data_IF_132664537306
#
_entry.id   IF_132664537306
#
_cell.length_a   1.000
_cell.length_b   1.000
_cell.length_c   1.000
_cell.angle_alpha   90.00
_cell.angle_beta   90.00
_cell.angle_gamma   90.00
#
_symmetry.space_group_name_H-M   'P 1'
#
loop_
_entity.id
_entity.type
_entity.pdbx_description
1 polymer ?
#
# COMPACT_ATOMS: atom_id res chain seq x y z
N UNK A 1 11.60 -3.69 13.59
CA UNK A 1 11.32 -4.81 12.95
C UNK A 1 10.74 -6.48 13.48
N UNK A 2 9.81 -6.61 13.01
CA UNK A 2 8.98 -7.76 13.78
C UNK A 2 8.66 -8.46 12.37
N UNK A 3 8.43 -10.11 12.59
CA UNK A 3 7.89 -10.73 11.85
C UNK A 3 6.76 -11.31 12.11
N UNK A 4 5.47 -11.57 11.37
CA UNK A 4 3.72 -12.23 12.17
C UNK A 4 3.59 -12.95 10.87
N UNK A 5 3.30 -13.80 10.77
CA UNK A 5 2.76 -14.94 10.00
C UNK A 5 3.34 -14.91 8.59
N UNK A 6 4.38 -14.62 8.61
CA UNK A 6 5.07 -14.03 6.96
C UNK A 6 4.86 -12.76 6.66
N UNK A 7 5.10 -11.80 7.18
CA UNK A 7 4.62 -9.96 7.05
C UNK A 7 5.74 -9.59 8.17
N UNK A 8 6.72 -9.06 7.41
CA UNK A 8 7.53 -8.02 7.63
C UNK A 8 6.87 -6.86 8.05
N UNK A 9 7.08 -6.41 9.76
CA UNK A 9 6.24 -5.13 10.51
C UNK A 9 7.47 -4.21 10.69
N UNK A 10 7.64 -3.05 10.06
CA UNK A 10 8.43 -1.59 10.70
C UNK A 10 7.99 -0.93 11.46
N UNK A 11 8.80 -0.40 12.19
CA UNK A 11 7.60 0.27 13.32
C UNK A 11 8.61 1.47 13.69
N UNK A 12 7.98 3.01 13.93
CA UNK A 12 8.50 3.68 14.50
C UNK A 12 8.42 4.20 16.05
N UNK A 13 9.43 4.10 17.06
CA UNK A 13 8.48 4.67 18.30
C UNK A 13 7.13 3.66 18.49
N UNK A 14 7.27 2.76 18.57
CA UNK A 14 6.29 1.75 19.10
C UNK A 14 5.05 1.60 17.94
N UNK A 15 5.43 2.42 17.04
CA UNK A 15 3.97 2.86 15.76
C UNK A 15 4.61 2.21 14.72
N UNK A 16 3.46 1.39 14.12
CA UNK A 16 3.90 0.63 12.58
C UNK A 16 3.46 1.53 11.73
N UNK A 17 4.69 1.45 10.81
CA UNK A 17 4.39 2.37 9.95
C UNK A 17 4.52 1.80 8.39
N UNK A 18 5.00 0.42 8.17
CA UNK A 18 5.16 -0.07 6.81
C UNK A 18 4.46 -1.84 7.31
N UNK A 19 4.08 -2.51 6.27
CA UNK A 19 3.73 -4.23 6.63
C UNK A 19 4.29 -4.30 5.36
N UNK A 20 5.01 -5.35 4.81
CA UNK A 20 5.24 -6.01 4.07
C UNK A 20 5.08 -7.67 4.01
N UNK A 21 4.11 -7.68 3.00
CA UNK A 21 3.61 -9.15 2.52
C UNK A 21 4.87 -9.67 1.38
N UNK A 22 5.83 -10.22 1.48
CA UNK A 22 6.65 -10.56 0.53
C UNK A 22 5.93 -12.14 -0.32
N UNK A 23 5.46 -12.57 0.46
CA UNK A 23 4.68 -14.11 0.11
C UNK A 23 3.33 -13.44 -1.49
N UNK A 24 2.73 -12.30 -1.20
CA UNK A 24 2.04 -12.21 -1.98
C UNK A 24 2.35 -10.80 -2.79
N UNK A 25 3.71 -10.47 -2.47
CA UNK A 25 4.08 -9.30 -3.44
C UNK A 25 3.43 -7.94 -2.98
N UNK A 26 2.77 -7.72 -1.72
CA UNK A 26 1.74 -6.17 -1.28
C UNK A 26 2.72 -5.43 -0.38
N UNK A 27 2.80 -4.12 -0.58
CA UNK A 27 3.09 -3.95 0.69
C UNK A 27 2.67 -2.71 1.06
N UNK A 28 2.24 -2.18 2.62
CA UNK A 28 1.16 -1.01 2.82
C UNK A 28 2.13 0.11 3.74
N UNK A 29 1.96 1.07 3.34
CA UNK A 29 2.83 2.08 4.45
C UNK A 29 1.62 3.35 5.13
N UNK A 30 2.12 3.38 6.23
CA UNK A 30 1.03 4.78 6.59
C UNK A 30 2.51 5.67 7.26
N UNK A 31 2.00 6.90 6.79
CA UNK A 31 2.91 8.07 7.34
C UNK A 31 1.76 9.23 7.29
N UNK A 32 1.91 10.06 8.30
CA UNK A 32 1.18 11.35 8.92
C UNK A 32 -0.19 11.18 7.97
N UNK A 33 -0.92 10.63 8.11
CA UNK A 33 -2.47 10.05 7.89
C UNK A 33 -2.75 9.62 6.76
N UNK A 34 -1.58 9.29 5.93
CA UNK A 34 -1.54 9.02 4.60
C UNK A 34 -0.99 7.71 4.08
N UNK A 35 -1.67 6.74 3.37
CA UNK A 35 -1.20 5.35 2.94
C UNK A 35 -0.92 6.10 1.59
N UNK A 36 -0.09 4.52 1.21
CA UNK A 36 0.80 4.37 0.05
C UNK A 36 0.57 2.60 0.08
N UNK A 37 -0.21 2.25 -0.81
CA UNK A 37 -0.32 0.63 -1.60
C UNK A 37 0.48 0.35 -2.39
N UNK A 38 1.69 -0.56 -2.27
CA UNK A 38 1.78 -1.70 -3.84
C UNK A 38 0.92 -3.27 -3.32
N UNK A 39 0.08 -3.12 -4.43
CA UNK A 39 -0.94 -4.47 -4.26
C UNK A 39 -0.15 -5.43 -5.47
N UNK A 40 -0.68 -6.83 -5.01
CA UNK A 40 0.19 -7.96 -5.54
C UNK A 40 0.36 -8.17 -7.32
N UNK A 41 -0.54 -7.27 -7.61
CA UNK A 41 -0.70 -7.33 -9.39
C UNK A 41 0.66 -5.97 -9.68
N UNK A 42 1.13 -5.50 -9.30
CA UNK A 42 2.42 -4.64 -8.99
C UNK A 42 1.63 -2.85 -9.32
N UNK A 43 0.43 -2.66 -9.28
CA UNK A 43 0.00 -1.42 -8.84
C UNK A 43 -0.04 -0.77 -8.12
N UNK A 44 0.69 0.55 -7.91
CA UNK A 44 0.65 1.20 -6.46
C UNK A 44 -0.56 2.80 -6.40
N UNK A 45 -0.49 2.82 -5.27
CA UNK A 45 -1.98 3.29 -4.78
C UNK A 45 -1.15 4.94 -4.06
N UNK A 46 -1.71 5.91 -4.15
CA UNK A 46 -1.40 6.64 -2.65
C UNK A 46 -2.91 8.36 -3.06
N UNK A 47 -3.07 8.16 -1.35
CA UNK A 47 -4.02 9.03 -0.99
C UNK A 47 -3.57 10.62 -1.22
N UNK A 48 -2.02 10.96 -1.22
CA UNK A 48 -1.63 12.47 -1.27
C UNK A 48 -0.64 12.34 -2.54
N UNK A 49 -0.76 13.97 -2.97
CA UNK A 49 0.38 14.13 -4.05
C UNK A 49 1.13 13.48 -4.76
N UNK A 50 1.60 13.39 -6.17
CA UNK A 50 2.63 12.21 -6.39
C UNK A 50 3.27 12.82 -7.73
N UNK A 51 4.86 13.89 -7.67
CA UNK A 51 5.42 13.79 -8.57
C UNK A 51 5.92 13.01 -8.84
N UNK A 52 5.92 12.32 -10.06
CA UNK A 52 6.97 10.50 -10.63
C UNK A 52 7.65 10.68 -11.82
N UNK A 53 8.59 10.59 -11.75
CA UNK A 53 9.71 10.76 -13.04
C UNK A 53 9.69 9.09 -13.55
N UNK A 54 9.34 8.68 -14.58
CA UNK A 54 9.52 7.33 -15.22
C UNK A 54 10.75 7.62 -16.29
N UNK A 55 11.37 7.04 -16.80
CA UNK A 55 12.10 7.17 -18.23
C UNK A 55 12.55 8.76 -18.40
N UNK A 56 12.90 9.76 -17.14
CA UNK A 56 13.35 11.01 -17.64
C UNK A 56 12.30 11.81 -17.63
N UNK A 57 11.02 11.14 -17.90
CA UNK A 57 9.58 11.94 -18.30
C UNK A 57 8.92 12.45 -16.56
N UNK A 58 8.91 13.64 -16.53
CA UNK A 58 7.79 13.37 -15.11
C UNK A 58 6.37 13.81 -15.50
N UNK A 59 5.79 13.45 -14.38
CA UNK A 59 4.52 13.11 -14.24
C UNK A 59 3.60 13.71 -12.84
N UNK A 60 2.79 14.40 -12.48
CA UNK A 60 1.99 14.66 -11.53
C UNK A 60 0.46 14.25 -11.14
N UNK A 61 0.49 13.72 -10.33
CA UNK A 61 -0.69 13.34 -9.77
C UNK A 61 -1.73 14.43 -9.00
N UNK A 62 -2.20 14.97 -9.48
CA UNK A 62 -3.08 16.11 -8.08
C UNK A 62 -4.49 15.93 -8.30
N UNK A 63 -5.39 15.11 -9.01
CA UNK A 63 -6.37 14.29 -8.77
C UNK A 63 -6.61 13.47 -8.00
N UNK A 64 -7.73 12.78 -7.38
CA UNK A 64 -8.35 11.58 -7.22
C UNK A 64 -8.64 10.96 -8.66
N UNK A 65 -8.26 9.63 -8.48
CA UNK A 65 -8.83 8.78 -10.37
C UNK A 65 -7.90 8.94 -10.94
N UNK A 66 -6.88 10.14 -11.18
CA UNK A 66 -5.89 10.19 -12.11
C UNK A 66 -4.87 9.45 -11.95
N UNK A 67 -3.78 8.71 -13.06
CA UNK A 67 -3.30 7.91 -13.38
C UNK A 67 -2.31 7.73 -13.95
N UNK A 68 -1.03 7.49 -13.80
CA UNK A 68 -0.12 6.94 -15.07
C UNK A 68 0.15 5.72 -15.47
N UNK A 69 -0.37 5.25 -16.34
CA UNK A 69 0.14 3.96 -17.07
C UNK A 69 1.14 3.47 -17.23
N UNK A 70 2.28 2.53 -16.85
CA UNK A 70 3.35 2.16 -16.96
C UNK A 70 3.52 1.38 -18.58
N UNK A 71 4.76 1.07 -19.38
CA UNK A 71 4.87 0.00 -20.37
C UNK A 71 4.26 -1.75 -20.30
N UNK A 72 4.28 -1.71 -19.12
CA UNK A 72 4.05 -3.35 -18.43
C UNK A 72 2.46 -3.15 -17.70
N UNK A 73 1.95 -2.11 -18.19
CA UNK A 73 0.50 -1.91 -18.19
C UNK A 73 0.33 -1.80 -16.71
N UNK A 74 0.62 -2.18 -15.71
CA UNK A 74 1.20 -1.41 -14.28
C UNK A 74 0.28 0.18 -14.09
N UNK A 75 -0.07 0.35 -12.93
CA UNK A 75 -0.87 1.87 -12.89
C UNK A 75 -0.17 2.33 -11.89
N UNK A 76 0.15 3.77 -11.80
CA UNK A 76 0.58 4.53 -10.72
C UNK A 76 -0.61 5.18 -10.17
N UNK A 77 -1.69 5.66 -9.28
CA UNK A 77 -2.94 6.25 -9.04
C UNK A 77 -3.03 6.82 -8.07
N UNK A 78 -3.36 7.86 -8.11
CA UNK A 78 -3.51 8.82 -7.13
C UNK A 78 -5.10 8.34 -6.62
N UNK A 79 -5.43 7.80 -4.88
CA UNK A 79 -6.87 7.49 -5.04
C UNK A 79 -7.62 7.57 -3.58
N UNK A 80 -8.40 8.36 -2.76
CA UNK A 80 -9.21 8.21 -1.58
C UNK A 80 -8.54 7.44 -0.85
N UNK A 81 -7.65 7.42 0.33
CA UNK A 81 -7.04 6.90 1.59
C UNK A 81 -8.19 5.60 1.72
N UNK A 82 -9.84 5.77 2.08
CA UNK A 82 -10.83 4.55 1.85
C UNK A 82 -10.88 3.70 0.93
N UNK A 83 -10.31 4.53 -0.02
CA UNK A 83 -10.68 2.93 -1.23
C UNK A 83 -8.89 2.60 -1.33
N UNK A 84 -8.19 3.13 -0.99
CA UNK A 84 -6.78 1.88 -0.30
C UNK A 84 -6.62 1.14 -0.05
N UNK A 85 -7.61 1.89 1.33
CA UNK A 85 -7.52 0.93 2.41
C UNK A 85 -8.49 -0.69 2.06
N UNK A 86 -9.75 -0.15 1.64
CA UNK A 86 -10.87 -1.10 1.48
C UNK A 86 -9.69 -1.96 0.10
N UNK A 87 -8.96 -1.39 -1.18
CA UNK A 87 -7.96 -2.60 -1.64
C UNK A 87 -7.37 -3.47 -1.03
N UNK A 88 -6.40 -2.68 -0.01
CA UNK A 88 -5.29 -3.44 0.77
C UNK A 88 -5.82 -4.57 1.97
N UNK A 89 -7.26 -4.40 2.52
CA UNK A 89 -8.41 -5.00 3.29
C UNK A 89 -8.61 -6.39 2.47
N UNK A 90 -8.30 -6.46 1.44
CA UNK A 90 -9.06 -7.39 0.24
C UNK A 90 -7.64 -7.87 -0.64
N UNK A 91 -6.89 -7.33 -0.58
CA UNK A 91 -5.65 -7.85 -1.44
C UNK A 91 -4.40 -8.56 -0.95
N UNK A 92 -4.31 -7.55 0.20
CA UNK A 92 -2.80 -7.64 0.99
C UNK A 92 -2.32 -9.40 1.41
N UNK A 93 -3.19 -10.36 1.91
CA UNK A 93 -2.78 -11.36 1.95
C UNK A 93 -3.47 -12.25 1.02
N UNK A 94 -2.97 -13.28 1.01
CA UNK A 94 -3.10 -14.75 0.12
C UNK A 94 -4.13 -15.24 1.00
N UNK A 95 -5.18 -16.31 -0.29
CA UNK A 95 -6.32 -16.50 0.77
C UNK A 95 -6.18 -17.88 1.67
N UNK A 96 -4.54 -18.32 1.99
CA UNK A 96 -4.55 -19.08 3.22
C UNK A 96 -3.86 -17.90 4.13
N UNK A 97 -3.28 -17.08 4.05
CA UNK A 97 -2.68 -16.48 5.65
C UNK A 97 -3.71 -15.63 6.10
N UNK A 98 -3.31 -16.20 7.50
CA UNK A 98 -4.41 -15.21 8.96
C UNK A 98 -4.13 -13.68 8.93
N UNK A 99 -5.13 -13.01 8.78
CA UNK A 99 -4.68 -11.49 9.09
C UNK A 99 -4.34 -11.20 9.95
N UNK A 100 -3.36 -10.20 9.79
CA UNK A 100 -2.65 -10.04 11.46
C UNK A 100 -3.17 -8.36 11.77
N UNK A 101 -3.47 -7.07 10.49
CA UNK A 101 -3.58 -5.85 10.35
C UNK A 101 -5.32 -5.98 9.99
N UNK A 102 -6.48 -5.06 10.32
CA UNK A 102 -7.33 -4.19 9.51
C UNK A 102 -6.71 -3.21 9.47
N UNK A 103 -6.66 -3.08 7.71
CA UNK A 103 -6.52 -2.02 7.24
C UNK A 103 -7.52 -0.94 6.92
N UNK A 104 -8.71 -0.86 7.38
CA UNK A 104 -9.87 0.06 7.31
C UNK A 104 -9.26 0.91 8.72
N UNK A 105 -9.02 0.08 9.59
CA UNK A 105 -8.52 0.89 10.97
C UNK A 105 -7.11 1.26 11.13
N UNK A 106 -6.51 0.40 10.78
CA UNK A 106 -4.97 0.35 10.68
C UNK A 106 -4.29 0.25 11.96
N UNK A 107 -5.69 -1.08 12.28
CA UNK A 107 -4.63 -1.75 13.82
C UNK A 107 -4.36 -3.17 13.66
N UNK A 108 -3.30 -3.26 14.63
CA UNK A 108 -3.11 -5.02 14.47
C UNK A 108 -4.24 -5.54 14.93
N UNK A 109 -4.44 -6.66 14.68
CA UNK A 109 -5.61 -7.83 15.30
C UNK A 109 -4.78 -8.47 16.00
N UNK A 110 -4.97 -8.42 17.40
CA UNK A 110 -4.57 -9.49 18.50
C UNK A 110 -4.59 -10.69 18.10
N UNK A 111 -3.58 -11.87 18.42
CA UNK A 111 -3.27 -13.20 18.07
C UNK A 111 -3.81 -14.01 19.04
#
# INVERSE_FOLDING_TARGET
MKAIHGITIMEIEDNPYMFCNLKNNAVYIIKDNNVTYKDPFGNSMSNTFRQIRINGKSFELNSYREEVRLQDGKTIILLPKEDIQYLANKTFFNDEQSKIIDFLTNTIIPQ
#
